data_IF_016468714179
#
_entry.id   IF_016468714179
#
_cell.length_a   1.000
_cell.length_b   1.000
_cell.length_c   1.000
_cell.angle_alpha   90.00
_cell.angle_beta   90.00
_cell.angle_gamma   90.00
#
_symmetry.space_group_name_H-M   'P 1'
#
loop_
_entity.id
_entity.type
_entity.pdbx_description
1 polymer ?
#
# COMPACT_ATOMS: atom_id res chain seq x y z
N UNK A 1 12.17 -25.94 -5.64
CA UNK A 1 12.64 -24.26 -6.28
C UNK A 1 13.78 -23.68 -5.87
N UNK A 2 14.33 -22.66 -5.97
CA UNK A 2 15.42 -22.27 -5.52
C UNK A 2 14.96 -20.36 -5.80
N UNK A 3 15.56 -19.32 -4.12
CA UNK A 3 15.27 -18.12 -4.52
C UNK A 3 16.21 -17.33 -4.90
N UNK A 4 16.40 -16.60 -5.94
CA UNK A 4 17.77 -15.42 -5.74
C UNK A 4 17.19 -14.24 -6.02
N UNK A 5 17.67 -13.08 -4.98
CA UNK A 5 17.10 -11.53 -5.09
C UNK A 5 17.58 -11.27 -6.16
N UNK A 6 17.08 -10.58 -7.13
CA UNK A 6 17.21 -10.00 -8.45
C UNK A 6 18.13 -8.62 -8.71
N UNK A 7 19.15 -9.03 -9.49
CA UNK A 7 20.40 -8.42 -9.70
C UNK A 7 20.61 -8.70 -11.42
N UNK A 8 21.46 -7.62 -11.92
CA UNK A 8 21.75 -7.82 -13.56
C UNK A 8 22.01 -9.24 -13.66
N UNK A 9 23.25 -10.44 -13.22
CA UNK A 9 23.96 -11.44 -13.24
C UNK A 9 22.32 -12.06 -13.94
N UNK A 10 21.59 -12.06 -13.62
CA UNK A 10 20.15 -12.69 -13.86
C UNK A 10 19.44 -12.52 -14.83
N UNK A 11 19.99 -11.59 -15.87
CA UNK A 11 19.16 -10.88 -16.96
C UNK A 11 18.94 -11.92 -18.14
N UNK A 12 19.83 -12.85 -18.21
CA UNK A 12 19.64 -13.95 -19.79
C UNK A 12 19.55 -15.00 -19.05
N UNK A 13 18.62 -15.76 -17.69
CA UNK A 13 18.78 -16.60 -16.61
C UNK A 13 17.59 -16.69 -16.88
N UNK A 14 16.84 -18.03 -17.34
CA UNK A 14 15.08 -17.93 -17.41
C UNK A 14 14.79 -18.26 -15.90
N UNK A 15 13.57 -17.61 -15.42
CA UNK A 15 13.86 -17.64 -13.99
C UNK A 15 11.85 -16.95 -13.76
N UNK A 16 11.71 -17.47 -13.08
CA UNK A 16 9.92 -16.86 -11.98
C UNK A 16 9.82 -15.74 -11.20
N UNK A 17 9.64 -14.29 -11.47
CA UNK A 17 9.42 -13.11 -11.88
C UNK A 17 8.28 -13.22 -10.97
N UNK A 18 8.30 -13.12 -9.42
CA UNK A 18 7.14 -13.42 -8.48
C UNK A 18 7.17 -12.39 -7.37
N UNK A 19 6.10 -11.09 -7.59
CA UNK A 19 5.73 -10.31 -7.30
C UNK A 19 6.71 -9.27 -7.61
N UNK A 20 6.80 -8.82 -9.14
CA UNK A 20 7.25 -7.96 -9.90
C UNK A 20 7.58 -8.37 -11.25
N UNK A 21 8.00 -7.30 -12.28
CA UNK A 21 8.19 -7.80 -13.59
C UNK A 21 9.48 -7.49 -13.96
N UNK A 22 9.96 -8.36 -13.84
CA UNK A 22 12.05 -8.58 -14.65
C UNK A 22 11.66 -9.01 -15.97
N UNK A 23 12.89 -8.64 -16.55
CA UNK A 23 13.21 -9.63 -18.45
C UNK A 23 13.52 -10.75 -18.20
N UNK A 24 12.83 -11.57 -19.40
CA UNK A 24 13.27 -12.56 -19.62
C UNK A 24 12.69 -14.09 -18.48
N UNK A 25 11.34 -13.69 -17.90
CA UNK A 25 10.89 -14.13 -17.18
C UNK A 25 9.18 -14.86 -16.95
N UNK A 26 8.67 -15.56 -16.39
CA UNK A 26 7.28 -16.13 -16.67
C UNK A 26 6.87 -15.13 -15.33
N UNK A 27 6.08 -14.65 -15.38
CA UNK A 27 5.19 -13.05 -14.54
C UNK A 27 4.36 -14.27 -13.21
N UNK A 28 4.38 -14.12 -12.37
CA UNK A 28 3.62 -14.24 -11.47
C UNK A 28 3.45 -13.24 -10.22
N UNK A 29 2.51 -12.17 -10.77
CA UNK A 29 2.78 -11.11 -10.12
C UNK A 29 1.58 -10.01 -10.51
N UNK A 30 1.02 -8.76 -9.34
CA UNK A 30 0.28 -8.85 -9.84
C UNK A 30 0.16 -6.96 -9.80
N UNK A 31 1.64 -6.68 -10.47
CA UNK A 31 2.32 -5.25 -10.76
C UNK A 31 1.62 -5.03 -12.34
N UNK A 32 1.13 -3.98 -12.64
CA UNK A 32 0.54 -3.25 -13.63
C UNK A 32 1.32 -3.72 -14.94
N UNK A 33 0.69 -4.47 -16.06
CA UNK A 33 1.41 -4.83 -17.14
C UNK A 33 2.21 -6.08 -16.94
N UNK A 34 2.10 -7.17 -15.87
CA UNK A 34 2.20 -7.87 -15.99
C UNK A 34 1.77 -9.25 -16.85
N UNK A 35 2.59 -10.37 -16.77
CA UNK A 35 2.08 -11.13 -18.16
C UNK A 35 1.20 -12.56 -17.00
N UNK A 36 0.85 -12.48 -16.00
CA UNK A 36 0.84 -13.81 -15.29
C UNK A 36 -0.09 -14.41 -15.95
N UNK A 37 -0.23 -15.89 -15.82
CA UNK A 37 -0.98 -16.04 -16.79
C UNK A 37 -2.63 -16.01 -15.93
N UNK A 38 -3.56 -15.83 -16.79
CA UNK A 38 -4.88 -15.62 -16.43
C UNK A 38 -5.79 -17.27 -15.27
N UNK A 39 -5.13 -18.37 -15.34
CA UNK A 39 -6.00 -19.38 -14.41
C UNK A 39 -5.17 -19.51 -12.70
N UNK A 40 -4.10 -18.32 -12.74
CA UNK A 40 -3.62 -18.10 -11.40
C UNK A 40 -3.48 -16.38 -11.25
N UNK A 41 -4.28 -15.99 -11.86
CA UNK A 41 -4.35 -14.49 -11.12
C UNK A 41 -5.20 -14.19 -9.70
N UNK A 42 -4.45 -13.25 -9.22
CA UNK A 42 -5.46 -12.83 -7.76
C UNK A 42 -5.25 -11.54 -7.41
N UNK A 43 -5.55 -10.75 -7.15
CA UNK A 43 -5.22 -9.10 -6.03
C UNK A 43 -3.78 -9.01 -5.54
N UNK A 44 -3.48 -9.93 -4.66
CA UNK A 44 -2.12 -9.98 -4.57
C UNK A 44 -1.12 -11.02 -5.20
N UNK A 45 0.47 -10.90 -4.90
CA UNK A 45 1.50 -12.10 -5.72
C UNK A 45 1.24 -12.95 -4.54
N UNK A 46 1.31 -12.78 -3.28
CA UNK A 46 0.97 -14.02 -2.56
C UNK A 46 0.06 -15.37 -2.71
N UNK A 47 -1.38 -14.33 -3.30
CA UNK A 47 -2.16 -15.21 -3.21
C UNK A 47 -2.44 -15.38 -5.12
N UNK A 48 -1.37 -15.01 -5.74
CA UNK A 48 -1.03 -15.33 -7.16
C UNK A 48 -0.42 -16.61 -7.24
N UNK A 49 0.83 -16.99 -6.16
CA UNK A 49 1.88 -17.97 -5.78
C UNK A 49 1.29 -19.20 -5.01
N UNK A 50 0.17 -19.14 -3.68
CA UNK A 50 -0.52 -19.83 -3.25
C UNK A 50 -1.55 -20.42 -4.54
N UNK A 51 -2.45 -20.02 -5.85
CA UNK A 51 -2.89 -20.44 -6.69
C UNK A 51 -2.13 -20.98 -7.91
N UNK A 52 -1.15 -20.76 -7.85
CA UNK A 52 0.20 -21.95 -8.49
C UNK A 52 0.78 -22.94 -8.11
N UNK A 53 0.71 -22.56 -6.86
CA UNK A 53 0.74 -24.02 -6.01
C UNK A 53 0.49 -24.89 -5.76
N UNK A 54 -1.00 -24.19 -5.84
CA UNK A 54 -2.90 -25.37 -5.82
C UNK A 54 -2.99 -25.82 -7.51
N UNK A 55 -2.32 -25.02 -8.52
CA UNK A 55 -2.63 -25.61 -9.77
C UNK A 55 -2.14 -26.81 -9.91
N UNK A 56 -3.47 -27.91 -11.01
CA UNK A 56 -2.94 -28.93 -11.44
C UNK A 56 -1.72 -29.13 -12.85
N UNK A 57 -1.77 -27.67 -13.20
CA UNK A 57 -1.40 -27.53 -14.20
C UNK A 57 0.26 -26.84 -13.92
N UNK A 58 0.78 -26.42 -12.72
CA UNK A 58 1.94 -26.10 -11.99
C UNK A 58 3.01 -26.14 -13.06
N UNK A 59 3.63 -27.20 -13.44
CA UNK A 59 4.52 -27.63 -14.45
C UNK A 59 4.42 -27.20 -15.62
N UNK A 60 3.52 -27.21 -16.11
CA UNK A 60 3.23 -26.44 -17.69
C UNK A 60 3.56 -24.40 -17.57
N UNK A 61 2.69 -24.01 -16.16
CA UNK A 61 2.93 -22.88 -16.11
C UNK A 61 4.52 -22.00 -15.54
N UNK A 62 4.90 -23.24 -15.03
CA UNK A 62 6.53 -22.68 -14.49
C UNK A 62 7.26 -23.40 -15.63
N UNK A 63 7.01 -24.37 -16.42
CA UNK A 63 7.59 -24.44 -17.64
C UNK A 63 9.32 -25.36 -16.97
N UNK A 64 9.04 -26.04 -16.18
CA UNK A 64 10.12 -26.20 -15.38
C UNK A 64 11.24 -25.44 -14.45
N UNK A 65 10.95 -24.17 -14.75
CA UNK A 65 11.49 -23.42 -14.32
C UNK A 65 12.09 -23.37 -13.03
N UNK A 66 12.81 -23.88 -11.94
CA UNK A 66 13.01 -23.60 -10.70
C UNK A 66 13.68 -22.24 -9.83
N UNK A 67 14.61 -21.38 -10.63
CA UNK A 67 14.92 -20.30 -10.31
C UNK A 67 13.48 -18.97 -9.85
N UNK A 68 13.45 -18.78 -8.66
CA UNK A 68 12.79 -17.60 -8.58
C UNK A 68 13.41 -16.35 -8.19
N UNK A 69 12.51 -15.28 -9.02
CA UNK A 69 13.64 -13.69 -8.16
C UNK A 69 12.32 -12.87 -8.12
N UNK A 70 12.75 -12.03 -6.88
CA UNK A 70 11.76 -10.48 -6.92
C UNK A 70 13.07 -9.82 -7.01
N UNK A 71 13.08 -8.52 -7.39
CA UNK A 71 13.12 -6.93 -7.15
C UNK A 71 13.35 -6.16 -6.40
N UNK A 72 12.24 -6.17 -5.70
CA UNK A 72 11.98 -5.54 -4.22
C UNK A 72 11.86 -6.17 -3.09
N UNK A 73 11.64 -5.64 -1.65
CA UNK A 73 11.30 -6.37 -0.59
C UNK A 73 9.74 -5.57 0.14
N UNK A 74 8.99 -6.09 0.25
CA UNK A 74 7.85 -5.77 1.42
C UNK A 74 6.95 -7.08 1.73
N UNK A 75 6.19 -6.76 1.98
CA UNK A 75 5.15 -8.21 2.70
C UNK A 75 4.44 -8.99 1.68
N UNK A 76 4.15 -8.45 0.71
CA UNK A 76 3.72 -9.52 -0.67
C UNK A 76 4.88 -9.95 -1.49
N UNK A 77 6.06 -9.50 -1.10
CA UNK A 77 6.92 -9.79 -1.82
C UNK A 77 7.51 -11.47 -1.08
N UNK A 78 7.69 -11.04 0.14
CA UNK A 78 8.55 -11.81 0.83
C UNK A 78 7.57 -12.74 1.10
N UNK A 79 6.23 -12.87 1.16
CA UNK A 79 4.96 -13.86 1.59
C UNK A 79 5.21 -14.72 -0.16
N UNK A 80 4.95 -14.14 -0.58
CA UNK A 80 4.96 -14.53 -2.27
C UNK A 80 6.27 -15.39 -2.50
N UNK A 81 7.11 -14.88 -2.70
CA UNK A 81 8.67 -16.18 -2.19
C UNK A 81 8.52 -17.40 -1.45
N UNK A 82 8.12 -17.29 -0.17
CA UNK A 82 8.15 -18.31 0.65
C UNK A 82 6.91 -19.28 0.64
N UNK A 83 5.86 -18.93 -0.28
CA UNK A 83 4.64 -19.74 -0.84
C UNK A 83 5.35 -20.57 -1.62
N UNK A 84 6.27 -19.89 -2.95
CA UNK A 84 6.79 -20.33 -3.88
C UNK A 84 7.71 -22.16 -3.66
N UNK A 85 8.66 -21.60 -2.60
CA UNK A 85 9.31 -21.95 -1.90
C UNK A 85 9.05 -23.50 -0.75
N UNK A 86 8.01 -22.76 -0.12
CA UNK A 86 7.50 -24.30 0.62
C UNK A 86 6.38 -24.78 0.14
N UNK A 87 5.73 -24.69 -1.03
CA UNK A 87 4.86 -25.56 -1.82
C UNK A 87 3.57 -26.27 -1.02
N UNK A 88 3.44 -27.30 -0.79
CA UNK A 88 2.73 -28.36 -0.19
C UNK A 88 2.35 -27.46 1.08
N UNK A 89 3.26 -26.95 1.94
CA UNK A 89 3.01 -26.59 3.14
C UNK A 89 1.87 -24.99 2.69
N UNK A 90 2.51 -24.62 1.93
CA UNK A 90 1.61 -22.71 1.59
C UNK A 90 0.10 -22.84 1.61
N UNK A 91 -0.22 -23.45 1.21
CA UNK A 91 -1.82 -23.88 1.45
C UNK A 91 -2.26 -23.92 2.46
N UNK A 92 -1.60 -24.84 3.86
CA UNK A 92 -2.08 -24.30 4.94
C UNK A 92 -2.02 -23.38 5.43
N UNK A 93 -1.47 -21.87 5.58
CA UNK A 93 -1.49 -20.88 5.63
C UNK A 93 -2.32 -20.06 5.17
N UNK A 94 -2.97 -20.50 3.74
CA UNK A 94 -3.86 -19.43 3.27
C UNK A 94 -4.20 -18.54 4.19
N UNK A 95 -5.10 -18.70 5.01
CA UNK A 95 -5.96 -17.76 5.81
C UNK A 95 -4.76 -16.82 6.80
N UNK A 96 -3.96 -16.52 6.70
CA UNK A 96 -2.53 -16.13 7.39
C UNK A 96 -1.89 -15.42 5.90
N UNK A 97 -1.50 -16.06 5.47
CA UNK A 97 -0.74 -15.38 3.60
C UNK A 97 -1.19 -14.68 3.16
N UNK A 98 -2.86 -15.04 2.67
CA UNK A 98 -3.63 -13.66 1.67
C UNK A 98 -3.87 -12.46 2.52
N UNK A 99 -4.11 -12.64 3.81
CA UNK A 99 -4.76 -11.16 4.79
C UNK A 99 -3.36 -10.15 5.22
N UNK A 100 -2.50 -11.27 5.38
CA UNK A 100 -1.00 -10.07 5.76
C UNK A 100 -0.73 -9.55 4.35
N UNK A 101 -0.66 -10.29 2.92
CA UNK A 101 0.07 -9.64 2.32
C UNK A 101 -1.05 -8.47 1.61
N UNK A 102 -2.18 -8.25 1.90
CA UNK A 102 -3.87 -7.14 1.52
C UNK A 102 -3.19 -6.22 2.34
N UNK A 103 -2.89 -6.77 3.91
CA UNK A 103 -2.74 -5.68 5.09
C UNK A 103 -1.28 -4.76 4.75
N UNK A 104 -0.53 -5.43 3.97
CA UNK A 104 1.18 -4.80 3.48
C UNK A 104 1.07 -4.17 2.39
N UNK A 105 0.72 -5.05 1.15
CA UNK A 105 0.51 -3.84 -0.14
C UNK A 105 -0.90 -3.12 -0.39
N UNK A 106 -2.05 -3.54 0.44
CA UNK A 106 -2.99 -2.44 0.20
C UNK A 106 -3.42 -1.34 1.22
N UNK A 107 -2.69 -1.54 2.12
CA UNK A 107 -2.76 -1.30 3.97
C UNK A 107 -4.06 -1.25 3.79
N UNK A 108 -4.85 -2.45 4.16
CA UNK A 108 -5.95 -2.71 4.00
C UNK A 108 -6.25 -3.40 5.59
N UNK A 109 -7.42 -2.89 6.22
CA UNK A 109 -7.86 -3.35 7.57
C UNK A 109 -8.52 -4.99 7.46
N UNK A 110 -7.61 -6.56 7.53
CA UNK A 110 -7.77 -7.52 7.40
C UNK A 110 -8.04 -8.35 8.46
N UNK A 111 -7.60 -8.18 9.56
CA UNK A 111 -7.37 -8.19 10.71
C UNK A 111 -6.18 -8.01 11.55
N UNK A 112 -6.41 -8.01 13.22
CA UNK A 112 -5.34 -7.36 13.46
C UNK A 112 -3.96 -8.37 13.77
N UNK A 113 -3.89 -9.89 13.06
CA UNK A 113 -2.60 -10.47 13.29
C UNK A 113 -2.03 -10.39 11.75
N UNK A 114 -2.78 -10.08 10.65
CA UNK A 114 -2.26 -9.99 9.36
C UNK A 114 -1.25 -8.99 9.17
N UNK A 115 -2.16 -7.89 10.15
CA UNK A 115 -1.90 -6.23 10.37
C UNK A 115 -0.16 -6.28 11.07
N UNK A 116 -0.28 -6.41 11.98
CA UNK A 116 0.77 -7.06 12.98
C UNK A 116 1.94 -7.76 12.36
N UNK A 117 1.64 -8.57 11.24
CA UNK A 117 2.76 -9.65 10.84
C UNK A 117 3.35 -8.39 9.62
N UNK A 118 2.47 -7.85 9.09
CA UNK A 118 2.64 -6.95 7.90
C UNK A 118 3.84 -6.02 8.34
N UNK A 119 3.32 -5.31 9.54
CA UNK A 119 4.07 -4.23 10.42
C UNK A 119 5.37 -4.87 10.50
N UNK A 120 5.61 -6.01 11.13
CA UNK A 120 6.81 -6.48 11.16
C UNK A 120 7.97 -6.78 10.62
N UNK A 121 7.25 -6.99 9.54
CA UNK A 121 8.05 -7.19 8.19
C UNK A 121 8.78 -5.84 7.90
N UNK A 122 7.44 -4.73 6.92
CA UNK A 122 7.66 -4.11 5.86
C UNK A 122 7.87 -2.54 7.08
N UNK A 123 7.66 -2.71 8.46
CA UNK A 123 7.92 -1.48 9.43
C UNK A 123 6.98 -0.25 9.40
N UNK A 124 5.81 -0.34 8.42
CA UNK A 124 5.41 0.57 8.35
C UNK A 124 3.72 0.64 7.92
N UNK A 125 2.71 1.27 8.19
CA UNK A 125 1.44 1.09 7.26
C UNK A 125 0.85 1.38 5.99
N UNK A 126 2.18 1.76 5.61
CA UNK A 126 2.37 1.62 4.03
C UNK A 126 3.53 0.81 3.27
N UNK A 127 3.17 0.48 1.90
CA UNK A 127 4.34 -0.44 1.41
C UNK A 127 5.65 0.54 1.08
N UNK A 128 5.13 1.83 0.95
CA UNK A 128 6.50 2.33 0.36
C UNK A 128 6.10 3.64 1.35
N UNK A 129 7.67 3.73 1.92
CA UNK A 129 8.05 5.02 2.56
C UNK A 129 9.07 5.68 2.34
N UNK A 130 9.19 7.17 2.00
CA UNK A 130 10.30 8.22 1.67
C UNK A 130 11.68 7.60 2.88
N UNK A 131 11.13 7.09 3.89
CA UNK A 131 12.26 7.10 5.04
C UNK A 131 12.23 5.15 4.63
N UNK A 132 13.57 4.99 3.97
CA UNK A 132 14.14 3.73 3.84
C UNK A 132 14.58 3.12 4.68
N UNK A 133 13.87 2.94 5.74
CA UNK A 133 14.08 1.92 7.34
C UNK A 133 14.07 0.96 7.25
N UNK A 134 14.05 0.06 6.41
CA UNK A 134 14.14 -1.28 5.97
C UNK A 134 13.05 -2.36 7.19
N UNK A 135 13.22 -3.35 6.63
CA UNK A 135 12.56 -4.18 7.46
C UNK A 135 13.02 -4.16 9.16
N UNK A 136 12.04 -4.20 9.89
CA UNK A 136 12.35 -3.99 11.49
C UNK A 136 12.66 -5.33 11.84
N UNK A 137 12.25 -6.45 11.12
CA UNK A 137 12.61 -7.97 11.43
C UNK A 137 13.83 -8.20 11.38
N UNK A 138 14.55 -7.62 10.18
CA UNK A 138 15.90 -8.29 9.51
C UNK A 138 16.67 -7.28 10.63
N UNK A 139 16.46 -5.91 10.59
CA UNK A 139 17.51 -5.49 11.72
C UNK A 139 17.54 -5.98 13.02
N UNK A 140 16.52 -6.76 13.55
CA UNK A 140 16.31 -7.29 14.71
C UNK A 140 17.28 -8.58 14.80
N UNK A 141 17.06 -9.40 13.38
CA UNK A 141 17.59 -10.85 13.35
C UNK A 141 19.03 -10.83 13.18
N UNK A 142 19.77 -9.26 12.19
CA UNK A 142 21.19 -9.12 12.09
C UNK A 142 21.79 -7.95 13.05
N UNK A 143 20.79 -7.74 14.07
CA UNK A 143 21.37 -7.65 15.90
C UNK A 143 21.73 -6.03 15.11
N UNK A 144 21.33 -5.27 14.18
CA UNK A 144 21.76 -3.61 13.78
C UNK A 144 20.80 -3.81 12.60
N UNK A 145 21.08 -2.20 12.14
CA UNK A 145 20.75 -1.89 10.27
C UNK A 145 20.81 -2.84 9.12
N UNK A 146 19.96 -3.08 8.77
CA UNK A 146 20.20 -4.27 7.46
C UNK A 146 20.20 -3.30 6.44
N UNK A 147 20.81 -3.01 4.92
CA UNK A 147 20.87 -2.49 4.07
C UNK A 147 20.72 -3.09 2.86
N UNK A 148 19.42 -3.09 1.99
CA UNK A 148 19.52 -3.50 0.74
C UNK A 148 18.39 -4.87 0.77
N UNK A 149 17.33 -4.93 0.06
CA UNK A 149 16.58 -6.16 0.15
C UNK A 149 16.80 -7.46 0.08
N UNK A 150 18.05 -7.68 -0.47
CA UNK A 150 18.19 -9.04 -0.89
C UNK A 150 18.92 -9.54 0.80
N UNK A 151 19.58 -8.81 1.88
CA UNK A 151 19.50 -9.36 2.75
C UNK A 151 18.61 -9.08 3.59
N UNK A 152 17.49 -8.45 3.31
CA UNK A 152 16.54 -8.36 4.23
C UNK A 152 15.69 -9.94 3.89
N UNK A 153 15.46 -10.35 2.35
CA UNK A 153 15.61 -11.77 2.34
C UNK A 153 15.82 -12.77 3.10
N UNK A 154 16.89 -12.80 2.91
CA UNK A 154 18.07 -13.88 3.36
C UNK A 154 17.74 -13.94 5.38
N UNK A 155 17.25 -12.63 5.74
CA UNK A 155 17.01 -12.99 7.33
C UNK A 155 15.73 -13.54 7.70
N UNK A 156 14.82 -13.19 6.87
CA UNK A 156 13.44 -12.68 7.19
C UNK A 156 12.57 -13.97 6.42
N UNK A 157 12.92 -14.22 5.22
CA UNK A 157 12.10 -15.38 4.84
C UNK A 157 12.40 -16.86 5.28
N UNK A 158 13.73 -17.12 6.22
CA UNK A 158 13.23 -18.52 7.51
C UNK A 158 12.50 -18.00 8.49
N UNK A 159 12.31 -16.80 8.98
CA UNK A 159 10.92 -16.69 9.73
C UNK A 159 9.61 -16.35 9.84
N UNK A 160 9.28 -16.19 8.51
CA UNK A 160 7.86 -15.84 7.81
C UNK A 160 6.99 -16.71 8.62
N UNK A 161 6.82 -18.42 8.40
CA UNK A 161 5.98 -19.24 9.36
C UNK A 161 5.65 -19.12 10.59
N UNK A 162 6.84 -18.73 11.11
CA UNK A 162 6.26 -18.34 12.65
C UNK A 162 6.23 -17.16 12.85
N UNK A 163 6.68 -16.27 12.13
CA UNK A 163 5.81 -14.66 12.64
C UNK A 163 4.30 -14.87 12.26
N UNK A 164 3.70 -15.72 10.85
CA UNK A 164 2.75 -15.79 11.06
C UNK A 164 1.28 -16.47 11.73
N UNK A 165 2.22 -17.44 12.44
CA UNK A 165 1.50 -18.43 13.26
C UNK A 165 2.12 -18.17 15.35
N UNK A 166 2.87 -17.47 14.85
CA UNK A 166 2.84 -16.92 16.50
C UNK A 166 3.63 -14.85 16.34
N UNK A 167 2.65 -14.62 15.62
CA UNK A 167 2.64 -13.35 15.54
C UNK A 167 2.78 -12.68 17.08
N UNK A 168 2.49 -12.63 17.91
CA UNK A 168 2.87 -12.22 19.36
C UNK A 168 4.14 -12.80 19.84
N UNK A 169 4.69 -13.25 19.41
CA UNK A 169 6.24 -13.49 20.05
C UNK A 169 7.04 -12.32 19.34
N UNK A 170 6.40 -11.96 18.41
CA UNK A 170 7.03 -10.45 17.75
C UNK A 170 6.61 -9.10 18.08
N UNK A 171 5.82 -9.29 19.09
CA UNK A 171 5.34 -7.85 19.97
C UNK A 171 5.84 -6.68 19.80
N UNK A 172 7.18 -6.72 20.33
CA UNK A 172 8.22 -5.84 20.08
C UNK A 172 8.72 -4.86 18.96
N UNK A 173 8.14 -5.41 17.89
CA UNK A 173 8.42 -4.82 16.54
C UNK A 173 7.23 -4.32 15.99
N UNK A 174 6.18 -4.77 16.51
CA UNK A 174 4.77 -4.38 15.57
C UNK A 174 3.68 -3.42 16.60
N UNK A 175 3.93 -3.69 18.13
CA UNK A 175 3.65 -2.98 19.41
C UNK A 175 2.64 -0.79 19.06
N UNK A 176 4.45 -0.28 18.65
CA UNK A 176 4.38 0.51 18.08
C UNK A 176 4.03 1.38 17.19
N UNK A 177 3.62 0.92 16.17
CA UNK A 177 2.75 0.92 14.62
C UNK A 177 1.31 0.46 14.95
N UNK A 178 1.20 -0.28 15.92
CA UNK A 178 -0.62 -1.07 15.82
C UNK A 178 -0.98 -0.33 16.58
N UNK A 179 -0.06 0.45 17.86
CA UNK A 179 -0.99 1.26 18.42
C UNK A 179 -1.79 2.81 18.07
N UNK A 180 -0.84 2.74 16.83
CA UNK A 180 -1.05 4.45 16.19
C UNK A 180 -2.02 4.10 14.72
N UNK A 181 -1.95 3.06 14.87
CA UNK A 181 -3.41 2.50 13.83
C UNK A 181 -4.41 2.00 14.65
N UNK A 182 -4.76 1.65 15.91
CA UNK A 182 -5.76 1.64 16.69
C UNK A 182 -6.36 2.52 17.67
N UNK A 183 -5.15 4.02 17.78
CA UNK A 183 -5.76 4.96 17.99
C UNK A 183 -6.31 5.57 16.55
N UNK A 184 -6.06 6.19 15.15
CA UNK A 184 -7.16 5.97 14.84
C UNK A 184 -8.04 5.28 14.48
N UNK A 185 -7.85 3.78 14.01
CA UNK A 185 -9.71 2.88 14.68
C UNK A 185 -10.54 3.89 15.13
N UNK A 186 -10.09 4.14 16.32
CA UNK A 186 -11.01 4.53 17.59
C UNK A 186 -11.08 5.72 17.16
N UNK A 187 -10.43 6.90 16.63
CA UNK A 187 -10.76 7.98 16.45
C UNK A 187 -12.27 8.19 15.31
N UNK A 188 -11.93 6.77 14.52
CA UNK A 188 -13.16 6.99 13.51
C UNK A 188 -14.38 6.58 13.93
N UNK A 189 -14.20 5.62 15.36
CA UNK A 189 -15.45 4.77 15.85
C UNK A 189 -16.24 5.85 16.92
N UNK A 190 -15.60 6.72 17.27
CA UNK A 190 -16.25 7.53 18.66
C UNK A 190 -16.68 8.81 17.82
N UNK A 191 -16.07 8.96 16.37
CA UNK A 191 -16.68 10.13 15.62
C UNK A 191 -15.64 11.41 15.56
N UNK A 192 -14.50 11.20 15.98
CA UNK A 192 -13.72 12.41 16.36
C UNK A 192 -13.05 12.44 14.67
N UNK A 193 -12.73 11.40 13.90
CA UNK A 193 -12.23 11.32 12.50
C UNK A 193 -13.54 10.68 12.37
N UNK A 194 -13.92 11.57 10.84
CA UNK A 194 -15.03 11.18 9.98
C UNK A 194 -14.69 10.64 8.60
N UNK A 195 -15.61 10.28 7.87
CA UNK A 195 -15.65 9.70 6.46
C UNK A 195 -17.10 10.05 5.97
N UNK A 196 -17.32 10.67 4.72
CA UNK A 196 -18.64 11.44 4.15
C UNK A 196 -18.10 11.15 3.01
N UNK A 197 -19.29 10.01 2.30
CA UNK A 197 -19.10 9.11 1.30
C UNK A 197 -20.10 10.56 0.10
N UNK A 198 -19.60 10.62 -0.92
CA UNK A 198 -19.95 11.86 -2.20
C UNK A 198 -20.23 10.72 -3.08
N UNK A 199 -21.47 10.12 -3.58
CA UNK A 199 -21.28 8.95 -4.20
C UNK A 199 -21.15 9.23 -5.52
N UNK A 200 -21.92 10.48 -6.41
CA UNK A 200 -21.34 11.19 -7.36
C UNK A 200 -20.27 11.32 -8.12
N UNK A 201 -19.19 11.34 -7.04
CA UNK A 201 -17.89 11.82 -7.26
C UNK A 201 -17.32 10.64 -7.36
N UNK A 202 -17.96 9.58 -6.56
CA UNK A 202 -17.06 8.16 -6.11
C UNK A 202 -16.08 8.80 -5.18
N UNK A 203 -16.41 9.43 -4.30
CA UNK A 203 -15.58 10.08 -3.44
C UNK A 203 -15.56 10.16 -1.63
N UNK A 204 -15.02 9.47 -1.35
CA UNK A 204 -14.67 9.16 0.43
C UNK A 204 -14.20 11.12 1.10
N UNK A 205 -14.98 11.94 1.31
CA UNK A 205 -14.28 13.12 2.59
C UNK A 205 -14.09 12.08 3.50
N UNK A 206 -12.90 12.55 3.69
CA UNK A 206 -11.89 11.74 4.97
C UNK A 206 -11.54 13.33 5.63
N UNK A 207 -11.99 13.29 7.10
CA UNK A 207 -11.78 14.89 8.00
C UNK A 207 -11.03 13.56 9.46
N UNK A 208 -9.52 13.43 9.74
CA UNK A 208 -8.96 13.14 10.47
C UNK A 208 -8.65 13.59 11.66
N UNK A 209 -8.80 13.10 13.03
CA UNK A 209 -8.78 13.88 14.26
C UNK A 209 -7.64 14.22 14.84
N UNK A 210 -7.34 15.12 15.10
CA UNK A 210 -5.84 16.16 15.41
C UNK A 210 -5.10 15.27 16.67
N UNK A 211 -5.48 14.40 17.23
CA UNK A 211 -5.34 12.95 18.55
C UNK A 211 -4.35 11.90 17.30
N UNK A 212 -4.53 11.89 16.72
CA UNK A 212 -4.23 10.78 15.73
C UNK A 212 -2.28 11.02 15.55
N UNK A 213 -2.12 12.34 15.53
CA UNK A 213 -0.88 12.71 15.16
C UNK A 213 0.27 12.96 16.36
N UNK A 214 0.91 13.28 16.39
CA UNK A 214 1.90 13.70 17.59
C UNK A 214 2.93 12.49 17.75
N UNK A 215 3.60 13.02 19.03
CA UNK A 215 4.80 12.23 19.19
C UNK A 215 4.65 10.72 19.61
N UNK A 216 3.27 10.15 19.53
CA UNK A 216 3.55 8.63 19.89
C UNK A 216 2.41 8.03 18.42
N UNK A 217 1.66 9.29 17.37
CA UNK A 217 0.87 8.81 16.50
C UNK A 217 1.90 8.74 15.38
N UNK A 218 0.72 9.19 14.55
CA UNK A 218 1.28 9.82 13.26
C UNK A 218 1.99 10.62 12.60
N UNK A 219 3.39 11.15 12.26
CA UNK A 219 4.24 12.11 11.91
C UNK A 219 3.55 12.68 10.57
N UNK A 220 3.18 13.59 10.67
CA UNK A 220 2.53 14.39 9.11
C UNK A 220 3.53 14.71 8.04
N UNK A 221 4.50 14.88 8.00
CA UNK A 221 5.89 14.84 7.81
C UNK A 221 6.32 13.87 7.74
N UNK A 222 5.97 12.62 7.64
CA UNK A 222 6.84 11.51 7.55
C UNK A 222 5.58 10.28 7.20
N UNK A 223 4.57 10.23 7.91
CA UNK A 223 3.33 9.05 7.74
C UNK A 223 2.38 10.11 7.71
N UNK A 224 2.06 10.15 6.40
CA UNK A 224 1.13 11.39 5.77
C UNK A 224 -0.29 10.83 6.11
N UNK A 225 -0.47 9.46 6.37
CA UNK A 225 -2.32 9.30 6.46
C UNK A 225 -2.22 7.84 7.26
N UNK A 226 -3.17 7.79 8.21
CA UNK A 226 -3.53 6.28 9.03
C UNK A 226 -3.88 5.38 7.47
N UNK A 227 -3.45 4.85 7.11
CA UNK A 227 -4.03 4.34 5.52
C UNK A 227 -4.79 3.16 5.77
N UNK A 228 -4.67 2.25 6.78
CA UNK A 228 -4.99 1.29 6.92
C UNK A 228 -6.29 1.96 7.67
N UNK A 229 -6.66 2.18 8.90
CA UNK A 229 -7.64 2.99 9.43
C UNK A 229 -8.70 3.59 8.24
N UNK A 230 -8.11 4.30 7.26
CA UNK A 230 -9.31 4.87 6.58
C UNK A 230 -9.50 4.09 5.18
N UNK A 231 -8.62 3.10 4.86
CA UNK A 231 -9.16 1.71 3.97
C UNK A 231 -10.28 0.93 4.79
N UNK A 232 -10.50 1.05 6.26
CA UNK A 232 -11.33 0.16 7.09
C UNK A 232 -12.81 1.06 6.70
N UNK A 233 -12.62 2.12 6.69
CA UNK A 233 -14.22 3.15 7.16
C UNK A 233 -14.43 4.01 5.23
N UNK A 234 -14.01 4.05 4.39
CA UNK A 234 -13.83 4.84 3.20
C UNK A 234 -13.98 3.92 2.03
N UNK A 235 -15.04 4.06 1.22
CA UNK A 235 -15.44 3.11 0.04
C UNK A 235 -15.74 4.05 -1.41
N UNK A 236 -15.31 5.24 -1.45
CA UNK A 236 -14.87 5.70 -2.48
C UNK A 236 -13.68 5.41 -3.31
N UNK A 237 -13.74 5.51 -5.05
CA UNK A 237 -12.44 5.34 -5.51
C UNK A 237 -11.82 6.61 -5.53
N UNK A 238 -11.85 7.23 -4.96
CA UNK A 238 -10.98 8.45 -4.57
C UNK A 238 -10.91 8.98 -3.27
N UNK A 239 -9.85 9.60 -2.67
CA UNK A 239 -10.07 10.02 -1.26
C UNK A 239 -9.51 11.60 -1.16
N UNK A 240 -10.36 12.25 -0.54
CA UNK A 240 -9.84 13.55 -0.22
C UNK A 240 -9.59 13.55 1.71
N UNK A 241 -8.30 13.14 1.81
CA UNK A 241 -8.20 13.28 2.75
C UNK A 241 -7.11 14.24 3.81
N UNK A 242 -8.27 15.18 4.79
CA UNK A 242 -8.41 16.38 5.56
C UNK A 242 -7.51 15.94 6.79
N UNK A 243 -6.50 16.49 7.04
CA UNK A 243 -5.25 16.47 7.94
C UNK A 243 -5.12 18.01 9.21
N UNK A 244 -5.87 17.80 10.15
CA UNK A 244 -5.71 19.05 10.99
C UNK A 244 -4.15 19.50 10.68
N UNK A 245 -4.08 20.95 10.35
CA UNK A 245 -2.71 21.49 10.57
C UNK A 245 -2.41 22.79 11.50
N UNK A 246 -0.93 23.32 11.72
CA UNK A 246 -1.09 24.42 13.04
C UNK A 246 -2.16 24.93 12.66
N UNK A 247 -2.71 25.69 11.57
CA UNK A 247 -3.19 26.35 11.20
C UNK A 247 -4.47 25.89 9.90
N UNK A 248 -5.97 25.50 10.06
CA UNK A 248 -6.18 25.38 8.78
C UNK A 248 -5.99 23.55 8.72
N UNK A 249 -5.62 23.67 7.39
CA UNK A 249 -5.94 21.81 7.47
C UNK A 249 -4.76 21.77 5.52
N UNK A 250 -4.11 20.59 6.00
CA UNK A 250 -3.02 20.15 4.70
C UNK A 250 -4.45 18.88 4.02
N UNK A 251 -3.84 18.76 2.85
CA UNK A 251 -4.96 18.17 1.99
C UNK A 251 -4.16 17.03 1.19
N UNK A 252 -4.69 15.56 1.12
CA UNK A 252 -4.20 14.96 -0.18
C UNK A 252 -5.56 14.44 -1.01
N UNK A 253 -5.04 14.22 -2.29
CA UNK A 253 -6.04 13.32 -2.94
C UNK A 253 -5.18 12.23 -3.54
N UNK A 254 -6.10 11.24 -2.70
CA UNK A 254 -5.25 9.69 -3.05
C UNK A 254 -6.12 8.85 -3.56
N UNK A 255 -5.97 7.90 -4.22
CA UNK A 255 -6.70 6.87 -4.70
C UNK A 255 -7.04 5.84 -3.41
N UNK A 256 -7.69 4.49 -3.34
CA UNK A 256 -7.05 3.19 -2.41
C UNK A 256 -5.80 3.05 -3.30
N UNK A 257 -5.05 2.06 -2.35
CA UNK A 257 -4.13 1.24 -2.27
C UNK A 257 -4.04 0.35 -3.55
N UNK A 258 -4.74 -0.38 -3.28
CA UNK A 258 -4.89 -1.27 -4.47
C UNK A 258 -4.85 -1.13 -5.88
N UNK A 259 -5.47 0.36 -6.19
CA UNK A 259 -5.91 0.78 -7.57
C UNK A 259 -4.57 0.83 -8.60
N UNK A 260 -3.34 0.97 -8.06
CA UNK A 260 -1.90 1.00 -8.78
C UNK A 260 -2.27 -0.36 -9.11
N UNK A 261 -2.39 -1.32 -8.88
CA UNK A 261 -2.30 -2.83 -9.07
C UNK A 261 -3.11 -3.51 -10.17
N UNK A 262 -2.64 -4.30 -10.66
CA UNK A 262 -3.75 -5.66 -11.41
C UNK A 262 -4.36 -6.38 -10.70
N UNK A 263 -5.85 -5.58 -10.44
CA UNK A 263 -6.64 -6.89 -9.67
C UNK A 263 -7.79 -7.60 -10.48
N UNK A 264 -8.51 -8.78 -9.64
CA UNK A 264 -9.30 -9.41 -10.40
C UNK A 264 -10.87 -9.27 -9.18
N UNK A 265 -10.45 -9.18 -7.98
CA UNK A 265 -11.41 -8.92 -6.95
C UNK A 265 -11.77 -7.47 -6.80
N UNK A 266 -10.78 -6.95 -6.47
CA UNK A 266 -11.48 -5.33 -6.35
C UNK A 266 -11.70 -4.69 -7.43
N UNK A 267 -11.86 -3.29 -7.73
CA UNK A 267 -12.32 -2.98 -8.98
C UNK A 267 -11.23 -1.58 -9.41
N UNK A 268 -10.79 -2.40 -10.86
CA UNK A 268 -10.20 -1.85 -11.78
C UNK A 268 -10.86 0.15 -11.52
N UNK A 269 -9.45 1.36 -10.75
CA UNK A 269 -9.91 2.28 -10.67
C UNK A 269 -9.33 3.07 -11.87
N UNK A 270 -9.96 3.82 -12.89
CA UNK A 270 -9.11 4.34 -13.84
C UNK A 270 -8.87 6.04 -13.35
N UNK A 271 -7.28 6.68 -13.53
CA UNK A 271 -7.18 7.60 -13.01
C UNK A 271 -7.36 8.77 -13.61
N UNK A 272 -8.04 10.04 -12.93
CA UNK A 272 -8.49 10.85 -13.12
C UNK A 272 -7.40 11.73 -14.04
N UNK A 273 -7.77 13.07 -14.64
CA UNK A 273 -6.56 14.06 -15.09
C UNK A 273 -7.16 15.32 -14.12
N UNK A 274 -6.28 15.66 -12.94
CA UNK A 274 -6.72 16.93 -12.10
C UNK A 274 -6.19 18.23 -12.42
N UNK A 275 -5.69 18.42 -13.72
CA UNK A 275 -5.37 19.71 -14.05
C UNK A 275 -6.22 20.96 -13.84
N UNK A 276 -7.38 20.94 -14.33
CA UNK A 276 -8.57 21.53 -14.20
C UNK A 276 -8.38 21.88 -12.82
N UNK A 277 -8.93 20.86 -11.83
CA UNK A 277 -9.02 21.11 -10.65
C UNK A 277 -7.46 21.41 -9.67
N UNK A 278 -6.67 21.27 -10.34
CA UNK A 278 -5.75 21.76 -9.66
C UNK A 278 -5.49 23.29 -9.81
N UNK A 279 -5.67 23.38 -10.96
CA UNK A 279 -5.90 25.03 -11.21
C UNK A 279 -6.70 25.99 -10.65
N UNK A 280 -8.27 25.29 -10.37
CA UNK A 280 -9.54 25.96 -9.81
C UNK A 280 -9.20 26.24 -8.46
N UNK A 281 -8.39 25.23 -7.50
CA UNK A 281 -8.71 25.24 -6.09
C UNK A 281 -7.21 26.26 -6.16
N UNK A 282 -6.28 25.94 -7.03
CA UNK A 282 -4.90 27.46 -6.40
C UNK A 282 -5.82 28.74 -6.85
N UNK A 283 -6.81 29.00 -7.56
CA UNK A 283 -7.06 30.22 -7.62
C UNK A 283 -8.27 30.54 -6.83
N UNK A 284 -8.90 29.76 -6.25
CA UNK A 284 -9.32 29.73 -4.55
C UNK A 284 -8.48 30.03 -3.22
N UNK A 285 -7.44 29.83 -3.22
CA UNK A 285 -6.50 29.92 -2.26
C UNK A 285 -6.14 31.46 -2.19
N UNK A 286 -6.07 32.13 -1.08
CA UNK A 286 -5.77 33.25 -0.92
C UNK A 286 -4.75 33.13 -0.10
N UNK A 287 -4.16 32.40 0.61
CA UNK A 287 -3.13 32.24 1.21
C UNK A 287 -1.60 32.26 0.16
N UNK A 288 -0.36 32.33 1.20
CA UNK A 288 0.63 32.31 0.32
C UNK A 288 1.47 31.06 1.06
N UNK A 289 0.94 30.10 1.65
CA UNK A 289 1.94 28.80 2.43
C UNK A 289 2.29 27.74 1.67
N UNK A 290 1.64 28.08 0.35
CA UNK A 290 1.25 26.39 -0.38
C UNK A 290 0.54 26.43 -1.72
N UNK A 291 0.63 25.77 -2.79
CA UNK A 291 0.03 25.31 -3.87
C UNK A 291 -0.16 23.86 -3.86
N UNK A 292 -1.62 23.98 -4.44
CA UNK A 292 -2.13 22.38 -4.99
C UNK A 292 -1.26 21.83 -6.24
N UNK A 293 -0.67 21.00 -6.35
CA UNK A 293 0.36 20.09 -7.11
C UNK A 293 -0.37 18.70 -7.48
N UNK A 294 -0.46 18.64 -9.01
CA UNK A 294 -0.39 16.82 -8.82
C UNK A 294 0.93 16.33 -8.15
N UNK A 295 0.68 15.33 -7.52
CA UNK A 295 1.91 14.25 -7.02
C UNK A 295 1.54 12.83 -7.84
N UNK A 296 2.83 12.11 -7.94
CA UNK A 296 2.82 10.72 -7.89
C UNK A 296 4.24 10.65 -7.49
N UNK A 297 4.51 11.00 -6.07
CA UNK A 297 5.98 10.58 -6.01
C UNK A 297 5.08 9.15 -4.60
N UNK A 298 4.14 8.73 -4.74
CA UNK A 298 3.36 7.73 -4.29
C UNK A 298 2.41 7.10 -4.93
N UNK A 299 2.51 5.70 -5.10
CA UNK A 299 1.43 4.80 -5.93
C UNK A 299 0.42 5.47 -5.70
N UNK A 300 -0.24 5.32 -4.38
CA UNK A 300 -1.74 5.93 -4.66
C UNK A 300 -1.93 7.45 -4.45
N UNK A 301 -1.10 8.63 -4.61
CA UNK A 301 -1.20 9.67 -4.16
C UNK A 301 -1.56 10.32 -6.08
N UNK A 302 -2.19 11.62 -5.53
CA UNK A 302 -2.33 12.39 -6.84
C UNK A 302 -2.46 13.79 -6.81
N UNK A 303 -2.85 14.49 -6.02
CA UNK A 303 -2.51 15.46 -5.64
C UNK A 303 -2.31 16.09 -4.18
N UNK A 304 -1.36 16.74 -3.85
CA UNK A 304 -1.21 17.52 -2.69
C UNK A 304 -1.25 18.91 -2.19
N UNK A 305 -1.44 19.58 -1.34
CA UNK A 305 -1.31 20.96 -0.82
C UNK A 305 0.01 21.34 -0.40
N UNK A 306 1.05 21.88 -0.68
CA UNK A 306 2.32 21.44 -0.53
C UNK A 306 3.12 23.01 -0.63
N UNK A 307 3.70 22.61 0.01
CA UNK A 307 5.16 24.29 0.47
C UNK A 307 6.04 24.04 -0.04
N UNK A 308 6.76 25.36 -0.49
CA UNK A 308 7.68 25.51 -1.30
C UNK A 308 9.12 24.25 -0.75
N UNK A 309 8.93 23.65 0.32
CA UNK A 309 9.84 22.65 0.71
C UNK A 309 9.24 21.29 -0.17
N UNK A 310 8.30 21.27 -0.43
CA UNK A 310 7.50 19.69 -1.35
C UNK A 310 7.02 19.21 -0.15
N UNK A 311 6.84 19.47 0.93
CA UNK A 311 6.24 18.73 2.21
C UNK A 311 4.67 19.30 2.15
N UNK A 312 3.95 18.71 2.93
CA UNK A 312 2.19 19.07 3.26
C UNK A 312 2.00 20.20 4.21
N UNK A 313 1.36 21.70 3.66
CA UNK A 313 1.23 22.33 4.15
C UNK A 313 -0.02 23.30 4.79
N UNK A 314 -0.51 24.39 5.12
CA UNK A 314 -2.32 24.89 5.66
C UNK A 314 -2.46 25.43 4.34
N UNK A 315 -3.63 24.75 3.51
CA UNK A 315 -4.60 25.01 3.14
C UNK A 315 -5.64 25.81 3.93
N UNK A 316 -5.97 27.36 3.53
CA UNK A 316 -7.24 28.28 3.84
C UNK A 316 -8.20 27.40 3.61
N UNK A 317 -8.46 27.01 2.68
CA UNK A 317 -9.92 26.02 2.17
C UNK A 317 -10.25 25.16 3.38
N UNK A 318 -11.92 24.74 3.29
CA UNK A 318 -12.06 24.11 4.44
C UNK A 318 -12.18 22.89 3.74
N UNK A 319 -12.15 21.50 4.22
CA UNK A 319 -12.59 20.38 3.11
C UNK A 319 -13.93 20.11 2.72
N UNK A 320 -14.95 20.27 2.82
CA UNK A 320 -16.33 20.56 2.27
C UNK A 320 -15.99 21.53 0.75
N UNK A 321 -15.67 22.72 0.92
CA UNK A 321 -15.23 23.61 -0.13
C UNK A 321 -14.41 22.59 -1.17
N UNK A 322 -13.25 22.24 -0.63
CA UNK A 322 -12.50 20.91 -1.48
C UNK A 322 -12.94 19.93 -2.31
N UNK A 323 -13.97 19.34 -1.75
CA UNK A 323 -14.89 18.47 -1.87
C UNK A 323 -15.74 18.64 -2.99
N UNK A 324 -16.19 19.93 -2.97
CA UNK A 324 -17.34 20.37 -3.76
C UNK A 324 -16.87 20.48 -5.32
N UNK A 325 -15.53 21.13 -5.00
CA UNK A 325 -14.49 21.53 -6.54
C UNK A 325 -14.35 20.01 -7.11
N UNK A 326 -14.01 18.99 -5.93
CA UNK A 326 -14.08 17.96 -7.02
C UNK A 326 -15.00 17.35 -7.47
N UNK A 327 -16.16 17.24 -6.95
CA UNK A 327 -17.94 17.01 -7.22
C UNK A 327 -17.81 17.67 -8.64
N UNK A 328 -17.51 19.10 -8.23
CA UNK A 328 -17.92 19.67 -9.57
C UNK A 328 -17.08 19.32 -10.76
N UNK A 329 -15.82 19.44 -10.81
CA UNK A 329 -15.28 18.74 -11.98
C UNK A 329 -15.78 17.24 -12.38
N UNK A 330 -16.14 16.48 -11.32
CA UNK A 330 -16.78 15.25 -11.69
C UNK A 330 -17.66 15.44 -13.15
N UNK A 331 -18.59 15.95 -12.50
CA UNK A 331 -20.07 16.13 -12.98
C UNK A 331 -19.70 16.91 -14.56
N UNK A 332 -18.85 17.54 -14.59
CA UNK A 332 -18.55 18.56 -16.23
C UNK A 332 -17.57 17.27 -17.13
N UNK A 333 -17.41 16.75 -15.95
CA UNK A 333 -16.20 15.36 -17.00
C UNK A 333 -17.94 14.23 -17.60
N UNK A 334 -17.98 13.79 -16.80
CA UNK A 334 -19.31 12.91 -17.34
C UNK A 334 -20.31 13.81 -17.90
N UNK A 335 -20.62 15.17 -17.87
CA UNK A 335 -21.51 15.64 -19.20
C UNK A 335 -20.90 15.91 -20.62
N UNK A 336 -19.37 15.47 -20.41
CA UNK A 336 -18.24 15.98 -21.60
C UNK A 336 -18.03 14.52 -22.35
N UNK A 337 -18.82 13.20 -21.30
CA UNK A 337 -18.70 11.76 -22.24
C UNK A 337 -19.94 11.44 -22.49
N UNK A 338 -21.16 11.98 -21.98
CA UNK A 338 -22.18 11.63 -22.55
C UNK A 338 -22.80 12.10 -23.83
#
# INVERSE_FOLDING_TARGET
MRFEFYHSGLDNIPKLSVDGTVGNSIHFSHWQGNETPAEVKADTSTEIALNLMASPNRDALTQGIELITNNHFDTDGILSVWTMLNGERAPELRDQLIPAAEAGDFSEFTNDNAIRASIAIQGSDQPVTADDAGSPLAHQLAGGPVDGDARAYELVLPEVERLLTRTDEYENLWRGPWQQIATAIDSFERGASTVQEINEAKLSLITIAREVFGPTGFDPARHAAPFTAISHYAKGQLFLIAIPYQTGWAYRIDYPYYSWAETIVRPRIERRNFALLVSSLNQLETGSAGRWNSDTSELSSAVKFTGRDGKLSASVLQPDRVADSIRSESEAREAAAG
#
